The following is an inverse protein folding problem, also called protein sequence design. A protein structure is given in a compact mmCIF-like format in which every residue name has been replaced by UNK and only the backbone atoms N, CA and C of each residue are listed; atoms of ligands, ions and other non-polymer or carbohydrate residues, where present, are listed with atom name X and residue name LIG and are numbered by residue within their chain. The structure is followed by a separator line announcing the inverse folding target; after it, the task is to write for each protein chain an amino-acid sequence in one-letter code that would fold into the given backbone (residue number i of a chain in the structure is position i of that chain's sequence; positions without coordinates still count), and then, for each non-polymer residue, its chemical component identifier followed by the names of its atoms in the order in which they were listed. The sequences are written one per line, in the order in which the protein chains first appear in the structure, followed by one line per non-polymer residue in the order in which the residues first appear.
data_IF_233698357395
#
_entry.id   IF_233698357395
#
_cell.length_a   1.000
_cell.length_b   1.000
_cell.length_c   1.000
_cell.angle_alpha   90.00
_cell.angle_beta   90.00
_cell.angle_gamma   90.00
#
_symmetry.space_group_name_H-M   'P 1'
#
loop_
_entity.id
_entity.type
_entity.pdbx_description
1 polymer ?
#
# COMPACT_ATOMS: atom_id res chain seq x y z
N UNK A 1 -26.41 -53.13 40.90
CA UNK A 1 -25.97 -53.95 41.01
C UNK A 1 -24.93 -53.97 39.97
N UNK A 2 -23.87 -53.28 40.06
CA UNK A 2 -22.23 -53.96 40.18
C UNK A 2 -21.87 -54.47 38.26
N UNK A 3 -20.81 -54.62 38.01
CA UNK A 3 -19.73 -54.01 38.12
C UNK A 3 -18.71 -53.98 36.67
N UNK A 4 -17.76 -53.39 36.97
CA UNK A 4 -16.19 -53.51 36.25
C UNK A 4 -15.83 -53.43 35.43
N UNK A 5 -14.89 -53.26 34.80
CA UNK A 5 -13.64 -53.63 33.62
C UNK A 5 -13.65 -52.79 32.65
N UNK A 6 -12.53 -52.69 32.07
CA UNK A 6 -10.93 -52.59 32.61
C UNK A 6 -10.15 -50.90 31.67
N UNK A 7 -9.13 -50.27 32.40
CA UNK A 7 -8.32 -49.85 31.37
C UNK A 7 -7.06 -50.56 30.58
N UNK A 8 -6.77 -50.07 29.51
CA UNK A 8 -5.85 -49.73 28.84
C UNK A 8 -5.55 -48.85 27.54
N UNK A 9 -4.98 -47.33 28.21
CA UNK A 9 -3.74 -46.66 27.82
C UNK A 9 -2.83 -47.54 26.86
N UNK A 10 -2.83 -46.92 25.66
CA UNK A 10 -1.81 -47.43 24.87
C UNK A 10 -1.24 -45.56 24.18
N UNK A 11 -0.37 -45.26 24.96
CA UNK A 11 0.55 -43.92 24.28
C UNK A 11 1.83 -44.34 23.11
N UNK A 12 2.83 -43.76 22.25
CA UNK A 12 3.73 -43.00 21.84
C UNK A 12 3.72 -44.06 20.73
N UNK A 13 4.54 -43.11 19.78
CA UNK A 13 5.03 -43.69 18.47
C UNK A 13 5.05 -42.75 17.18
N UNK A 14 5.99 -41.76 17.75
CA UNK A 14 6.46 -40.49 17.08
C UNK A 14 7.34 -40.72 15.98
N UNK A 15 7.28 -41.37 14.70
CA UNK A 15 8.30 -41.98 13.86
C UNK A 15 9.53 -40.58 13.55
N UNK A 16 10.51 -40.18 14.08
CA UNK A 16 11.82 -39.40 13.68
C UNK A 16 12.34 -40.02 12.60
N UNK A 17 12.21 -39.97 11.60
CA UNK A 17 12.96 -40.70 10.26
C UNK A 17 14.29 -39.26 10.45
N UNK A 18 15.38 -40.40 10.92
CA UNK A 18 16.90 -39.95 10.52
C UNK A 18 17.69 -40.66 9.32
N UNK A 19 17.78 -39.41 8.19
CA UNK A 19 18.42 -40.18 6.93
C UNK A 19 20.08 -39.87 7.42
N UNK A 20 20.39 -41.15 7.18
CA UNK A 20 21.55 -41.52 7.03
C UNK A 20 22.00 -41.85 5.97
N UNK A 21 23.19 -40.66 5.56
CA UNK A 21 24.00 -40.57 4.21
C UNK A 21 25.02 -41.53 4.29
N UNK A 22 25.07 -43.01 4.02
CA UNK A 22 26.56 -43.78 3.41
C UNK A 22 27.12 -43.06 2.47
N UNK A 23 28.42 -42.72 2.66
CA UNK A 23 28.32 -42.36 1.10
C UNK A 23 29.83 -43.81 0.97
N UNK A 24 29.37 -44.33 0.09
CA UNK A 24 30.39 -45.70 0.13
C UNK A 24 31.39 -45.02 -1.43
N UNK A 25 32.75 -45.67 -0.66
CA UNK A 25 33.65 -45.74 -1.73
C UNK A 25 33.60 -46.45 -3.38
N UNK A 26 33.78 -45.88 -4.10
CA UNK A 26 34.12 -46.54 -5.35
C UNK A 26 35.21 -45.68 -6.43
N UNK A 27 36.50 -46.57 -6.50
CA UNK A 27 37.38 -45.79 -6.77
C UNK A 27 37.47 -46.15 -8.81
N UNK A 28 38.26 -45.61 -9.51
CA UNK A 28 38.31 -45.93 -10.87
C UNK A 28 39.73 -45.27 -10.79
N UNK A 29 40.95 -45.56 -11.60
CA UNK A 29 41.81 -44.24 -11.69
C UNK A 29 42.13 -43.57 -13.13
N UNK A 30 42.54 -42.60 -12.66
CA UNK A 30 43.95 -42.02 -13.53
C UNK A 30 43.44 -41.73 -15.07
N UNK A 31 43.58 -40.45 -15.05
CA UNK A 31 44.43 -39.56 -16.08
C UNK A 31 44.69 -38.27 -16.18
N UNK A 32 45.83 -37.72 -16.07
CA UNK A 32 46.93 -36.36 -16.50
C UNK A 32 46.01 -35.46 -17.42
N UNK A 33 46.38 -33.81 -16.55
CA UNK A 33 47.52 -32.83 -16.86
C UNK A 33 46.40 -31.63 -16.26
N UNK A 34 47.69 -31.19 -15.14
CA UNK A 34 48.50 -29.78 -15.10
C UNK A 34 48.23 -28.88 -14.91
N UNK A 35 48.96 -28.06 -14.07
CA UNK A 35 49.54 -26.71 -13.59
C UNK A 35 48.91 -26.21 -12.57
N UNK A 36 50.09 -26.12 -11.54
CA UNK A 36 50.27 -25.28 -10.61
C UNK A 36 49.46 -24.30 -9.67
N UNK A 37 49.64 -24.30 -8.35
CA UNK A 37 49.42 -23.79 -7.25
C UNK A 37 50.63 -23.49 -6.13
N UNK A 38 51.05 -22.76 -5.74
CA UNK A 38 51.68 -22.49 -4.39
C UNK A 38 50.94 -22.05 -3.43
N UNK A 39 50.44 -22.95 -1.95
CA UNK A 39 51.05 -22.88 -1.24
C UNK A 39 51.17 -22.00 -0.30
N UNK A 40 49.72 -21.25 0.68
CA UNK A 40 49.34 -20.59 1.30
C UNK A 40 50.84 -21.08 2.70
N UNK A 41 51.33 -20.43 3.27
CA UNK A 41 52.22 -20.93 4.32
C UNK A 41 51.63 -19.72 5.46
N UNK A 42 50.91 -19.59 6.40
CA UNK A 42 50.44 -19.07 7.46
C UNK A 42 51.73 -18.46 8.50
N UNK A 43 51.20 -17.14 8.50
CA UNK A 43 52.10 -16.59 10.12
C UNK A 43 51.26 -15.97 10.80
N UNK A 44 51.34 -15.69 12.11
CA UNK A 44 50.25 -15.31 12.97
C UNK A 44 50.54 -13.84 13.44
N UNK A 45 49.25 -13.67 14.28
CA UNK A 45 48.98 -11.93 14.41
C UNK A 45 49.83 -11.81 15.73
N UNK A 46 50.49 -10.47 15.70
CA UNK A 46 50.73 -10.14 16.90
C UNK A 46 50.40 -8.67 17.00
N UNK A 47 50.34 -8.01 18.06
CA UNK A 47 49.49 -6.49 18.16
C UNK A 47 50.54 -5.60 18.32
N UNK A 48 50.87 -4.39 18.15
CA UNK A 48 51.03 -3.38 19.20
C UNK A 48 51.08 -1.74 18.68
N UNK A 49 50.27 -0.94 18.79
CA UNK A 49 49.89 0.61 18.38
C UNK A 49 51.59 1.49 18.71
N UNK A 50 51.54 2.58 18.53
CA UNK A 50 50.64 3.99 18.37
C UNK A 50 50.86 4.62 17.59
N UNK A 51 50.36 5.65 17.18
CA UNK A 51 50.34 7.22 17.49
C UNK A 51 48.99 8.02 16.43
N UNK A 52 48.74 9.55 17.41
CA UNK A 52 47.85 9.81 17.30
C UNK A 52 48.23 11.06 16.30
N UNK A 53 47.25 11.94 15.83
CA UNK A 53 47.58 13.04 15.19
C UNK A 53 45.82 13.68 15.82
N UNK A 54 45.94 14.78 16.21
CA UNK A 54 44.44 14.77 16.74
C UNK A 54 43.55 15.92 15.34
N UNK A 55 42.78 15.16 14.60
CA UNK A 55 41.99 15.99 13.57
C UNK A 55 41.01 17.08 14.54
N UNK A 56 41.37 18.04 14.43
CA UNK A 56 41.01 19.27 15.07
C UNK A 56 39.44 19.61 14.43
N UNK A 57 38.58 19.66 14.97
CA UNK A 57 37.29 19.71 14.28
C UNK A 57 37.26 21.49 14.14
N UNK A 58 36.63 21.66 13.08
CA UNK A 58 36.33 23.27 12.68
C UNK A 58 34.54 23.24 13.55
N UNK A 59 34.01 23.87 13.58
CA UNK A 59 32.60 23.90 14.22
C UNK A 59 32.24 24.55 12.69
N UNK A 60 31.32 23.50 12.49
CA UNK A 60 30.64 22.85 11.00
C UNK A 60 29.18 24.36 10.78
N UNK A 61 29.29 25.60 10.35
CA UNK A 61 28.43 26.03 10.16
C UNK A 61 27.02 25.48 9.47
N UNK A 62 25.78 25.71 9.97
CA UNK A 62 25.05 25.06 9.51
C UNK A 62 24.09 26.26 8.73
N UNK A 63 24.02 25.62 7.17
CA UNK A 63 23.37 26.74 6.38
C UNK A 63 23.28 25.55 4.74
N UNK A 64 22.43 25.34 4.83
CA UNK A 64 22.10 25.41 2.77
C UNK A 64 22.44 23.51 2.64
N UNK A 65 22.04 22.79 2.99
CA UNK A 65 21.84 20.85 2.61
C UNK A 65 20.98 20.52 2.23
N UNK A 66 19.02 21.51 2.13
CA UNK A 66 17.91 21.69 2.62
C UNK A 66 17.79 22.11 1.05
N UNK A 67 18.62 22.17 0.33
CA UNK A 67 17.74 22.63 -0.95
C UNK A 67 17.72 21.70 -2.54
N UNK A 68 19.07 20.98 -2.49
CA UNK A 68 19.41 20.28 -3.47
C UNK A 68 19.46 18.75 -3.50
N UNK A 69 19.69 18.44 -1.97
CA UNK A 69 19.07 17.04 -2.23
C UNK A 69 17.33 16.32 -2.57
N UNK A 70 16.47 17.44 -2.35
CA UNK A 70 15.08 17.21 -2.84
C UNK A 70 15.08 16.89 -4.19
N UNK A 71 15.99 17.34 -5.28
CA UNK A 71 15.54 17.17 -6.17
C UNK A 71 15.13 15.96 -7.37
N UNK A 72 16.05 14.65 -7.03
CA UNK A 72 15.82 13.44 -7.45
C UNK A 72 16.23 12.03 -6.66
N UNK A 73 15.06 12.28 -5.58
CA UNK A 73 14.51 11.11 -4.97
C UNK A 73 14.40 10.04 -5.78
N UNK A 74 14.20 8.95 -6.56
CA UNK A 74 13.22 8.19 -7.54
C UNK A 74 12.02 7.51 -6.79
N UNK A 75 12.00 7.63 -5.78
CA UNK A 75 11.19 7.07 -4.38
C UNK A 75 9.95 8.02 -4.73
N UNK A 76 10.61 9.66 -4.78
CA UNK A 76 9.54 10.76 -5.12
C UNK A 76 8.84 11.05 -6.19
N UNK A 77 9.07 10.59 -7.35
CA UNK A 77 8.70 10.28 -8.47
C UNK A 77 7.64 9.95 -9.03
N UNK A 78 7.98 8.67 -8.71
CA UNK A 78 6.76 7.38 -8.61
C UNK A 78 5.64 7.92 -7.93
N UNK A 79 5.76 8.26 -6.55
CA UNK A 79 4.91 8.46 -5.35
C UNK A 79 3.84 9.87 -6.37
N UNK A 80 4.28 10.83 -7.05
CA UNK A 80 4.05 11.32 -6.98
C UNK A 80 3.18 11.63 -8.64
N UNK A 81 4.10 11.08 -9.40
CA UNK A 81 3.06 10.34 -10.75
C UNK A 81 1.87 9.31 -10.42
N UNK A 82 1.98 8.60 -9.09
CA UNK A 82 0.15 8.08 -8.49
C UNK A 82 -0.42 9.02 -7.68
N UNK A 83 0.00 10.06 -6.88
CA UNK A 83 -1.41 11.11 -6.49
C UNK A 83 -1.44 11.97 -8.00
N UNK A 84 -0.75 12.24 -8.64
CA UNK A 84 -1.54 12.65 -9.87
C UNK A 84 -2.51 12.17 -10.59
N UNK A 85 -2.60 10.72 -10.66
CA UNK A 85 -3.46 9.63 -11.20
C UNK A 85 -4.75 9.69 -10.26
N UNK A 86 -4.45 9.21 -9.12
CA UNK A 86 -5.08 9.20 -7.92
C UNK A 86 -6.10 10.62 -8.07
N UNK A 87 -5.71 12.08 -8.03
CA UNK A 87 -6.29 13.27 -8.11
C UNK A 87 -6.82 13.04 -9.76
N UNK A 88 -6.85 12.71 -10.80
CA UNK A 88 -7.70 12.77 -11.92
C UNK A 88 -8.44 11.48 -12.09
N UNK A 89 -8.58 10.83 -10.67
CA UNK A 89 -9.89 9.53 -10.84
C UNK A 89 -11.21 10.54 -9.72
N UNK A 90 -10.49 11.53 -9.04
CA UNK A 90 -11.31 12.10 -8.52
C UNK A 90 -12.38 13.27 -9.39
N UNK A 91 -11.78 13.81 -10.66
CA UNK A 91 -12.06 14.42 -11.24
C UNK A 91 -13.96 14.02 -12.11
N UNK A 92 -14.81 14.56 -12.20
CA UNK A 92 -16.32 14.55 -12.49
C UNK A 92 -15.54 14.23 -14.21
N UNK A 93 -16.59 13.24 -14.93
CA UNK A 93 -16.59 12.91 -15.94
C UNK A 93 -17.91 12.50 -16.47
N UNK A 94 -18.68 12.41 -17.86
CA UNK A 94 -19.55 11.78 -18.85
C UNK A 94 -18.65 11.12 -19.61
N UNK A 95 -19.22 9.86 -19.63
CA UNK A 95 -19.62 8.61 -20.01
C UNK A 95 -21.15 7.97 -20.81
N UNK A 96 -20.90 8.12 -22.53
CA UNK A 96 -22.09 7.84 -22.84
C UNK A 96 -21.61 6.49 -23.87
N UNK A 97 -21.30 5.35 -23.65
CA UNK A 97 -20.87 4.84 -24.58
C UNK A 97 -22.08 2.74 -24.91
N UNK A 98 -22.60 2.46 -25.92
CA UNK A 98 -23.30 1.67 -26.40
C UNK A 98 -22.68 0.87 -27.13
N UNK A 99 -22.73 -0.15 -26.61
CA UNK A 99 -21.93 -1.53 -27.09
C UNK A 99 -20.63 -1.18 -28.26
N UNK A 100 -20.16 -0.31 -27.45
CA UNK A 100 -18.47 -0.06 -27.50
C UNK A 100 -17.39 -0.76 -27.12
N UNK A 101 -16.39 -1.38 -28.13
CA UNK A 101 -14.83 -1.71 -27.87
C UNK A 101 -14.23 -1.69 -26.36
N UNK A 102 -13.54 -2.19 -26.01
CA UNK A 102 -13.23 -1.88 -24.52
C UNK A 102 -11.92 -1.16 -24.81
N UNK A 103 -11.11 -1.20 -25.95
CA UNK A 103 -9.93 -0.30 -26.56
C UNK A 103 -10.74 1.04 -26.89
N UNK A 104 -11.62 0.89 -27.69
CA UNK A 104 -12.01 2.27 -27.73
C UNK A 104 -12.29 3.25 -26.69
N UNK A 105 -13.02 3.15 -25.51
CA UNK A 105 -13.49 3.80 -24.10
C UNK A 105 -12.17 3.98 -23.31
N UNK A 106 -11.23 2.72 -23.50
CA UNK A 106 -9.73 3.04 -23.05
C UNK A 106 -8.98 4.70 -23.57
N UNK A 107 -8.58 4.25 -24.90
CA UNK A 107 -8.18 5.37 -25.64
C UNK A 107 -9.22 6.87 -25.48
N UNK A 108 -10.40 6.63 -25.57
CA UNK A 108 -11.10 7.75 -24.95
C UNK A 108 -10.42 8.30 -23.80
N UNK A 109 -10.73 7.42 -22.65
CA UNK A 109 -10.29 7.65 -21.43
C UNK A 109 -8.64 8.35 -21.33
N UNK A 110 -7.82 7.77 -22.05
CA UNK A 110 -6.72 8.36 -22.64
C UNK A 110 -6.33 9.68 -22.62
N UNK A 111 -7.13 9.95 -23.69
CA UNK A 111 -7.24 11.41 -24.37
C UNK A 111 -8.18 12.69 -23.73
N UNK A 112 -9.11 12.42 -22.75
CA UNK A 112 -9.73 13.07 -22.04
C UNK A 112 -9.32 13.53 -20.47
N UNK A 113 -8.26 12.49 -19.68
CA UNK A 113 -8.16 12.51 -18.78
C UNK A 113 -6.20 13.15 -18.38
N UNK A 114 -5.83 13.03 -19.97
CA UNK A 114 -4.38 12.74 -20.26
C UNK A 114 -3.58 11.96 -19.32
N UNK A 115 -3.14 11.06 -18.43
CA UNK A 115 -3.31 9.89 -17.78
C UNK A 115 -2.81 8.46 -19.00
N UNK A 116 -1.73 8.05 -18.63
CA UNK A 116 -1.39 7.09 -19.29
C UNK A 116 -2.27 5.70 -18.62
N UNK A 117 -3.40 5.15 -19.67
CA UNK A 117 -4.08 4.08 -19.25
C UNK A 117 -3.70 2.65 -20.49
N UNK A 118 -3.55 1.74 -19.91
CA UNK A 118 -3.43 0.29 -20.55
C UNK A 118 -4.05 -0.81 -20.16
N UNK A 119 -3.92 -1.84 -21.19
CA UNK A 119 -4.81 -2.93 -20.82
C UNK A 119 -4.32 -4.15 -20.37
N UNK A 120 -4.15 -4.98 -19.27
CA UNK A 120 -3.48 -5.81 -19.11
C UNK A 120 -3.98 -7.02 -19.93
N UNK A 121 -3.29 -7.12 -21.45
CA UNK A 121 -3.90 -8.59 -22.29
C UNK A 121 -4.15 -9.73 -21.51
N UNK A 122 -2.65 -9.76 -21.18
CA UNK A 122 -2.68 -11.56 -20.36
C UNK A 122 -3.65 -11.58 -19.98
N UNK A 123 -3.60 -10.86 -18.65
CA UNK A 123 -4.95 -10.77 -17.48
C UNK A 123 -6.12 -11.16 -18.36
N UNK A 124 -6.77 -10.31 -19.47
CA UNK A 124 -8.03 -10.64 -19.98
C UNK A 124 -7.86 -11.55 -20.29
N UNK A 125 -7.09 -11.99 -21.68
CA UNK A 125 -6.96 -13.54 -21.78
C UNK A 125 -6.97 -14.61 -21.13
N UNK A 126 -6.77 -14.66 -19.91
CA UNK A 126 -6.91 -15.95 -18.52
C UNK A 126 -8.32 -15.88 -18.63
N UNK A 127 -9.31 -14.95 -18.72
CA UNK A 127 -10.53 -14.42 -18.33
C UNK A 127 -11.06 -14.92 -19.75
N UNK A 128 -10.96 -15.01 -20.95
CA UNK A 128 -11.32 -14.79 -21.83
C UNK A 128 -12.02 -13.77 -22.65
N UNK A 129 -11.37 -12.60 -22.07
CA UNK A 129 -11.87 -11.21 -22.54
C UNK A 129 -10.99 -10.59 -23.38
N UNK A 130 -11.64 -10.02 -24.48
CA UNK A 130 -10.64 -8.89 -25.47
C UNK A 130 -10.84 -7.93 -25.12
N UNK A 131 -9.81 -7.10 -26.21
CA UNK A 131 -9.69 -5.49 -26.53
C UNK A 131 -10.81 -4.95 -26.74
N UNK A 132 -11.79 -6.19 -27.55
CA UNK A 132 -12.65 -5.41 -28.48
C UNK A 132 -14.72 -6.60 -27.71
N UNK A 133 -14.10 -6.63 -26.43
CA UNK A 133 -15.61 -6.87 -25.43
C UNK A 133 -16.53 -5.47 -25.29
N UNK A 134 -17.73 -5.96 -26.01
CA UNK A 134 -18.33 -5.07 -25.87
C UNK A 134 -18.70 -3.91 -24.40
N UNK A 135 -18.89 -2.70 -24.50
CA UNK A 135 -18.92 -2.30 -23.03
C UNK A 135 -20.51 -0.77 -23.30
N UNK A 136 -20.95 -0.96 -22.07
CA UNK A 136 -22.47 -0.13 -22.57
C UNK A 136 -22.60 0.07 -21.09
N UNK A 137 -22.24 2.02 -21.35
CA UNK A 137 -22.47 2.93 -19.84
C UNK A 137 -23.03 3.95 -19.90
N UNK A 138 -23.75 4.41 -19.38
CA UNK A 138 -24.00 5.59 -19.49
C UNK A 138 -24.53 6.50 -18.03
N UNK A 139 -23.47 7.12 -17.76
CA UNK A 139 -22.98 7.98 -16.81
C UNK A 139 -23.13 9.61 -16.96
N UNK A 140 -23.49 10.38 -16.21
CA UNK A 140 -22.98 12.09 -16.26
C UNK A 140 -22.85 12.71 -14.67
N UNK A 141 -22.05 13.27 -14.20
CA UNK A 141 -22.54 14.11 -12.91
C UNK A 141 -21.13 13.35 -11.64
N UNK A 142 -20.57 12.42 -12.36
CA UNK A 142 -19.99 10.83 -11.29
C UNK A 142 -18.70 11.73 -11.55
N UNK A 143 -17.74 11.00 -10.47
CA UNK A 143 -16.37 11.08 -10.55
C UNK A 143 -15.85 9.99 -11.35
N UNK A 144 -14.66 10.44 -12.23
CA UNK A 144 -14.14 9.12 -13.42
C UNK A 144 -13.67 8.03 -12.16
N UNK A 145 -13.70 7.57 -10.65
CA UNK A 145 -13.41 6.99 -9.79
C UNK A 145 -14.78 5.50 -10.46
N UNK A 146 -15.57 6.46 -9.95
CA UNK A 146 -16.85 5.55 -9.95
C UNK A 146 -17.76 5.07 -10.88
N UNK A 147 -17.42 6.18 -12.02
CA UNK A 147 -17.97 6.07 -13.60
C UNK A 147 -17.17 4.72 -13.76
N UNK A 148 -15.69 4.29 -13.16
CA UNK A 148 -14.72 2.85 -14.26
C UNK A 148 -14.97 1.65 -13.24
N UNK A 149 -15.32 2.04 -11.77
CA UNK A 149 -15.97 1.09 -10.92
C UNK A 149 -17.24 0.48 -11.80
N UNK A 150 -18.03 1.27 -12.02
CA UNK A 150 -19.58 0.70 -12.23
C UNK A 150 -19.00 0.30 -14.11
N UNK A 151 -17.84 0.75 -14.84
CA UNK A 151 -17.71 0.14 -15.81
C UNK A 151 -17.61 -1.35 -16.19
N UNK A 152 -16.55 -1.12 -15.05
CA UNK A 152 -15.80 -2.54 -14.83
C UNK A 152 -15.93 -3.92 -13.98
N UNK A 153 -17.18 -3.37 -12.95
CA UNK A 153 -17.94 -4.70 -12.51
C UNK A 153 -19.38 -5.32 -13.20
N UNK A 154 -19.87 -4.76 -14.37
CA UNK A 154 -20.18 -5.10 -15.86
C UNK A 154 -19.47 -5.99 -16.38
N UNK A 155 -18.23 -6.47 -16.41
CA UNK A 155 -16.92 -7.11 -17.03
C UNK A 155 -16.23 -8.00 -15.89
N UNK A 156 -16.78 -7.77 -14.98
CA UNK A 156 -15.94 -8.34 -13.73
C UNK A 156 -14.17 -8.25 -14.12
N UNK A 157 -13.98 -6.83 -14.09
CA UNK A 157 -12.61 -6.63 -14.53
C UNK A 157 -12.33 -5.21 -13.24
N UNK A 158 -10.92 -5.02 -12.57
CA UNK A 158 -10.62 -4.30 -11.99
C UNK A 158 -9.71 -3.12 -12.02
N UNK A 159 -9.05 -2.36 -11.87
CA UNK A 159 -7.93 -1.60 -12.60
C UNK A 159 -7.00 -0.95 -10.79
N UNK A 160 -5.56 -0.78 -11.55
CA UNK A 160 -4.90 -0.70 -10.76
C UNK A 160 -3.16 0.46 -11.36
N UNK A 161 -3.19 1.15 -10.39
CA UNK A 161 -1.67 2.02 -10.75
C UNK A 161 -0.84 1.15 -10.36
N UNK A 162 -0.24 1.67 -11.73
CA UNK A 162 1.26 0.88 -11.53
C UNK A 162 2.20 1.14 -12.92
N UNK A 163 3.64 1.17 -12.86
CA UNK A 163 4.48 1.57 -13.27
C UNK A 163 4.36 3.41 -13.82
N UNK A 164 3.25 3.96 -12.81
CA UNK A 164 3.18 5.31 -13.00
C UNK A 164 1.87 5.38 -14.50
N UNK A 165 1.04 4.05 -14.45
CA UNK A 165 -0.03 3.77 -15.47
C UNK A 165 -1.13 3.52 -14.75
N UNK A 166 -2.26 4.20 -15.49
CA UNK A 166 -3.52 3.19 -14.79
C UNK A 166 -3.99 2.08 -15.77
N UNK A 167 -3.96 0.57 -15.16
CA UNK A 167 -3.56 -0.72 -15.93
C UNK A 167 -5.63 -1.31 -15.44
N UNK A 168 -6.33 -1.62 -16.25
CA UNK A 168 -7.13 -2.28 -16.47
C UNK A 168 -6.46 -3.29 -16.60
N UNK A 169 -7.33 -4.70 -15.39
CA UNK A 169 -6.70 -5.92 -15.22
C UNK A 169 -7.79 -6.76 -14.39
N UNK A 170 -7.65 -8.12 -14.36
CA UNK A 170 -8.67 -8.72 -13.49
C UNK A 170 -8.72 -8.53 -11.90
N UNK A 171 -9.47 -8.68 -11.16
CA UNK A 171 -9.61 -8.60 -9.86
C UNK A 171 -8.10 -9.40 -9.42
N UNK A 172 -8.25 -10.80 -9.97
CA UNK A 172 -7.06 -11.80 -9.19
C UNK A 172 -5.81 -11.04 -9.48
N UNK A 173 -5.49 -10.55 -10.72
CA UNK A 173 -4.00 -9.89 -10.76
C UNK A 173 -4.14 -8.32 -9.85
N UNK A 174 -5.20 -7.76 -10.00
CA UNK A 174 -4.75 -6.73 -9.31
C UNK A 174 -5.11 -6.66 -7.63
N UNK A 175 -5.40 -8.02 -7.16
CA UNK A 175 -4.90 -8.31 -5.95
C UNK A 175 -3.36 -8.98 -5.60
N UNK A 176 -3.01 -9.35 -6.45
CA UNK A 176 -1.20 -9.61 -6.23
C UNK A 176 -0.47 -8.45 -6.05
N UNK A 177 -1.03 -7.52 -6.65
CA UNK A 177 -0.26 -6.21 -6.91
C UNK A 177 -0.39 -5.07 -5.80
N UNK A 178 0.85 -5.79 -4.60
CA UNK A 178 0.44 -5.07 -3.35
C UNK A 178 1.33 -3.80 -3.51
N UNK A 179 0.93 -2.47 -2.51
CA UNK A 179 1.60 -1.05 -2.82
C UNK A 179 1.85 -1.11 -1.31
N UNK A 180 3.29 -1.20 -0.63
CA UNK A 180 3.71 -0.31 0.58
C UNK A 180 3.86 0.64 1.16
N UNK A 181 2.63 1.09 1.82
CA UNK A 181 2.16 2.82 2.23
C UNK A 181 2.73 2.82 3.95
N UNK A 182 3.74 3.97 3.83
CA UNK A 182 3.45 4.80 5.66
C UNK A 182 2.19 5.45 5.49
N UNK A 183 1.44 5.03 6.70
CA UNK A 183 0.19 5.99 6.94
C UNK A 183 0.46 6.74 8.39
N UNK A 184 0.61 8.06 8.33
CA UNK A 184 1.22 8.53 9.71
C UNK A 184 -0.61 9.01 10.36
N UNK A 185 -0.45 8.69 11.60
CA UNK A 185 -1.66 8.69 12.14
C UNK A 185 -1.58 10.34 13.44
N UNK A 186 -1.11 11.40 12.59
CA UNK A 186 -1.33 12.48 13.30
C UNK A 186 -2.43 13.07 13.58
N UNK A 187 -2.89 13.42 14.68
CA UNK A 187 -3.90 13.98 15.39
C UNK A 187 -5.14 12.84 15.72
N UNK A 188 -4.79 11.32 15.60
CA UNK A 188 -5.54 10.21 16.33
C UNK A 188 -5.50 10.33 17.79
N UNK A 189 -6.15 10.10 18.53
CA UNK A 189 -6.69 9.92 19.88
C UNK A 189 -6.44 8.53 20.30
N UNK A 190 -6.24 7.60 18.86
CA UNK A 190 -6.39 5.80 19.24
C UNK A 190 -4.62 5.61 19.29
N UNK A 191 -4.49 4.37 19.78
CA UNK A 191 -3.11 4.07 20.03
C UNK A 191 -3.10 2.64 18.63
N UNK A 192 -2.35 2.86 18.05
CA UNK A 192 -1.44 2.40 16.78
C UNK A 192 -1.85 0.81 17.07
N UNK A 193 -2.11 -0.04 18.08
CA UNK A 193 -2.20 -1.25 18.08
C UNK A 193 -4.03 -1.61 18.03
N UNK A 194 -4.70 -0.14 18.84
CA UNK A 194 -6.23 -0.65 18.46
C UNK A 194 -6.45 -0.09 17.39
N UNK A 195 -5.91 0.44 16.52
CA UNK A 195 -6.50 1.30 15.42
C UNK A 195 -5.97 -0.27 14.16
N UNK A 196 -4.85 -0.76 14.10
CA UNK A 196 -4.63 -2.09 13.75
C UNK A 196 -6.14 -3.16 13.62
N UNK A 197 -6.38 -2.99 14.77
CA UNK A 197 -7.69 -4.27 15.52
C UNK A 197 -9.14 -3.68 14.54
N UNK A 198 -9.37 -2.63 14.45
CA UNK A 198 -10.44 -2.35 13.90
C UNK A 198 -10.11 -2.12 12.62
N UNK A 199 -8.58 -1.79 11.44
CA UNK A 199 -8.64 -2.13 10.29
C UNK A 199 -8.77 -3.59 10.10
N UNK A 200 -8.24 -4.28 10.19
CA UNK A 200 -8.13 -5.53 10.41
C UNK A 200 -9.06 -6.33 10.32
N UNK A 201 -10.48 -6.04 11.27
CA UNK A 201 -11.75 -6.40 11.36
C UNK A 201 -12.78 -5.78 10.55
N UNK A 202 -12.38 -4.58 10.17
CA UNK A 202 -13.59 -3.84 9.29
C UNK A 202 -13.50 -3.73 7.60
N UNK A 203 -12.12 -3.51 7.35
CA UNK A 203 -11.39 -3.45 6.17
C UNK A 203 -11.14 -5.16 5.93
N UNK A 204 -11.78 -5.53 4.78
CA UNK A 204 -11.49 -6.60 3.73
C UNK A 204 -10.52 -7.47 4.76
N UNK A 205 -11.55 -8.48 5.88
CA UNK A 205 -11.24 -8.73 7.00
C UNK A 205 -10.33 -10.42 6.09
N UNK A 206 -10.80 -10.54 5.07
CA UNK A 206 -10.07 -11.88 4.86
C UNK A 206 -8.49 -11.60 4.04
N UNK A 207 -8.32 -10.49 3.63
CA UNK A 207 -6.98 -9.89 2.90
C UNK A 207 -5.89 -9.72 3.43
N UNK A 208 -5.92 -10.50 4.77
CA UNK A 208 -4.48 -10.03 5.84
C UNK A 208 -3.67 -11.26 6.46
N UNK A 209 -2.67 -11.18 6.30
CA UNK A 209 -2.09 -12.07 6.54
C UNK A 209 -1.64 -13.00 7.78
N UNK A 210 -2.95 -12.20 8.95
CA UNK A 210 -3.12 -13.07 10.02
C UNK A 210 -4.38 -14.18 9.83
N UNK A 211 -5.06 -13.83 8.65
CA UNK A 211 -5.89 -15.09 8.07
C UNK A 211 -5.65 -15.38 7.21
N UNK A 212 -4.26 -15.69 6.29
CA UNK A 212 -3.50 -16.18 5.35
C UNK A 212 -3.84 -15.40 3.88
N UNK A 213 -3.80 -14.07 4.39
CA UNK A 213 -4.33 -12.92 2.95
C UNK A 213 -3.17 -13.07 2.82
N UNK A 214 -3.08 -11.87 1.45
CA UNK A 214 -1.67 -11.11 0.95
C UNK A 214 -1.09 -9.70 1.74
N UNK A 215 -2.13 -9.51 2.23
CA UNK A 215 -2.20 -7.80 2.50
C UNK A 215 -1.20 -8.31 4.31
N UNK A 216 -0.57 -6.83 4.63
CA UNK A 216 0.39 -7.12 5.85
C UNK A 216 -0.05 -5.66 6.71
N UNK A 217 -0.16 -5.69 7.71
CA UNK A 217 0.12 -4.22 8.36
C UNK A 217 0.79 -4.32 9.84
N UNK A 218 1.57 -3.07 9.75
CA UNK A 218 2.40 -3.39 11.12
C UNK A 218 2.92 -2.05 12.02
N UNK A 219 2.78 -2.12 12.80
CA UNK A 219 3.02 -0.23 13.54
C UNK A 219 4.31 -0.19 13.51
N UNK A 220 4.83 1.16 12.98
CA UNK A 220 5.86 1.90 13.14
C UNK A 220 6.30 2.35 14.81
N UNK A 221 7.20 1.67 15.41
CA UNK A 221 7.27 1.99 16.58
C UNK A 221 7.16 2.96 17.17
N UNK A 222 7.20 3.30 18.27
CA UNK A 222 6.46 4.34 19.51
C UNK A 222 7.30 5.95 19.05
N UNK A 223 8.10 5.75 18.42
CA UNK A 223 8.82 7.10 17.76
C UNK A 223 8.38 7.98 16.58
N UNK A 224 7.44 6.97 15.89
CA UNK A 224 7.28 7.63 14.34
C UNK A 224 5.64 7.76 14.45
N UNK A 225 4.72 7.20 15.29
CA UNK A 225 2.97 6.99 15.15
C UNK A 225 2.48 6.92 13.66
N UNK A 226 2.53 5.81 13.26
CA UNK A 226 2.60 5.65 12.25
C UNK A 226 2.25 4.27 12.08
N UNK A 227 1.97 3.74 10.73
CA UNK A 227 1.42 2.25 10.19
C UNK A 227 1.73 2.01 9.11
N UNK A 228 2.58 0.92 8.85
CA UNK A 228 3.13 1.03 7.44
C UNK A 228 1.88 -0.37 7.08
N UNK A 229 1.47 -0.24 6.00
CA UNK A 229 0.42 -1.19 5.28
C UNK A 229 1.03 -1.40 3.97
N UNK A 230 0.91 -2.80 3.74
CA UNK A 230 1.21 -3.38 2.26
C UNK A 230 -0.25 -4.04 1.97
N UNK A 231 -0.88 -3.30 0.67
CA UNK A 231 -2.05 -3.99 0.28
C UNK A 231 -2.57 -3.04 -1.18
N UNK A 232 -3.60 -3.98 -1.55
CA UNK A 232 -3.82 -3.13 -2.56
C UNK A 232 -4.55 -1.87 -2.99
N UNK A 233 -4.68 -1.22 -4.11
CA UNK A 233 -5.27 0.03 -4.46
C UNK A 233 -6.56 0.50 -3.80
N UNK A 234 -7.33 -0.57 -3.88
CA UNK A 234 -9.18 -0.03 -3.44
C UNK A 234 -8.53 -0.68 -1.27
N UNK A 235 -8.10 -1.49 -0.91
CA UNK A 235 -8.09 -1.06 0.16
C UNK A 235 -7.49 -0.22 0.95
N UNK A 236 -5.96 0.42 0.54
CA UNK A 236 -5.75 1.41 0.60
C UNK A 236 -6.70 2.66 0.79
N UNK A 237 -8.13 2.81 -0.60
CA UNK A 237 -8.94 3.54 -0.38
C UNK A 237 -9.39 3.56 0.89
N UNK A 238 -10.25 2.63 1.26
CA UNK A 238 -11.05 2.24 2.27
C UNK A 238 -9.99 2.05 3.79
N UNK A 239 -9.13 2.05 4.15
CA UNK A 239 -8.66 2.25 4.94
C UNK A 239 -8.67 4.00 5.25
N UNK A 240 -8.00 4.96 3.98
CA UNK A 240 -8.18 6.25 4.14
C UNK A 240 -9.41 6.67 4.55
N UNK A 241 -10.45 6.21 3.54
CA UNK A 241 -11.89 6.38 4.05
C UNK A 241 -12.50 6.84 5.62
N UNK A 242 -12.10 5.59 5.77
CA UNK A 242 -12.49 4.58 7.62
C UNK A 242 -11.10 5.77 8.50
N UNK A 243 -10.00 6.43 8.30
CA UNK A 243 -9.27 7.11 8.49
C UNK A 243 -9.42 8.77 9.07
N UNK A 244 -10.41 9.08 7.82
CA UNK A 244 -10.84 10.21 7.94
C UNK A 244 -11.99 10.32 8.58
N UNK A 245 -12.86 9.34 8.75
CA UNK A 245 -14.24 9.13 9.53
C UNK A 245 -13.66 9.26 10.68
N UNK A 246 -12.52 8.43 11.70
CA UNK A 246 -12.32 8.45 12.35
C UNK A 246 -11.42 9.88 12.86
N UNK A 247 -10.93 10.26 12.02
CA UNK A 247 -10.19 11.78 12.45
C UNK A 247 -11.33 13.04 12.28
N UNK A 248 -12.60 12.71 11.31
CA UNK A 248 -13.64 13.39 12.60
C UNK A 248 -14.41 13.32 12.84
N UNK A 249 -14.22 12.58 13.68
CA UNK A 249 -15.01 12.09 15.00
C UNK A 249 -14.19 12.79 16.37
N UNK A 250 -12.78 12.47 15.83
CA UNK A 250 -11.98 13.05 17.00
C UNK A 250 -11.57 14.50 16.45
N UNK A 251 -11.61 14.83 15.97
CA UNK A 251 -12.10 16.72 15.58
C UNK A 251 -13.10 16.68 16.47
N UNK A 252 -13.11 17.99 17.15
CA UNK A 252 -14.18 18.56 17.55
C UNK A 252 -14.68 18.86 17.09
N UNK A 253 -15.64 19.15 17.02
CA UNK A 253 -16.94 19.61 15.84
C UNK A 253 -16.42 21.76 15.95
N UNK A 254 -16.75 22.21 14.74
CA UNK A 254 -15.87 23.71 15.13
C UNK A 254 -16.26 24.15 16.01
N UNK A 255 -15.86 24.29 17.46
CA UNK A 255 -16.63 25.19 18.46
C UNK A 255 -16.77 26.76 17.78
N UNK A 256 -18.64 26.97 17.82
CA UNK A 256 -19.10 27.97 17.39
C UNK A 256 -18.72 28.64 18.46
N UNK A 257 -17.54 29.36 18.19
CA UNK A 257 -17.63 30.54 19.26
C UNK A 257 -18.68 31.64 19.32
N UNK A 258 -19.17 31.99 19.72
CA UNK A 258 -20.48 32.82 20.05
C UNK A 258 -19.93 34.09 19.85
N UNK A 259 -19.98 34.56 18.86
CA UNK A 259 -19.55 35.55 17.93
C UNK A 259 -19.70 36.62 19.23
N UNK A 260 -19.36 37.55 19.72
CA UNK A 260 -19.24 38.29 21.02
C UNK A 260 -20.55 39.32 20.21
N UNK A 261 -21.70 39.50 20.81
CA UNK A 261 -22.68 40.00 20.74
C UNK A 261 -22.56 41.45 20.12
N UNK A 262 -21.95 41.93 19.10
CA UNK A 262 -21.41 43.54 18.76
C UNK A 262 -23.21 44.09 18.96
N UNK A 263 -22.94 45.35 20.14
CA UNK A 263 -23.84 46.15 20.55
C UNK A 263 -24.64 46.86 19.35
N UNK A 264 -25.82 46.35 18.91
CA UNK A 264 -26.72 46.64 17.93
C UNK A 264 -27.12 48.68 18.32
N UNK A 265 -26.20 49.20 17.69
CA UNK A 265 -26.42 50.54 17.70
C UNK A 265 -28.32 50.74 17.94
N UNK A 266 -28.56 51.13 18.98
CA UNK A 266 -30.10 51.48 18.38
C UNK A 266 -30.54 52.50 17.51
N UNK A 267 -31.19 52.02 16.50
CA UNK A 267 -31.75 52.90 15.51
C UNK A 267 -32.34 54.18 15.91
N UNK A 268 -32.59 55.58 15.73
CA UNK A 268 -33.02 56.32 15.62
C UNK A 268 -34.74 56.55 15.54
N UNK A 269 -35.25 55.75 16.29
CA UNK A 269 -37.23 55.82 15.83
C UNK A 269 -36.93 57.02 15.21
N UNK A 270 -37.50 57.07 14.09
CA UNK A 270 -38.35 57.88 13.31
C UNK A 270 -39.75 58.89 13.87
N UNK A 271 -39.67 60.11 14.31
CA UNK A 271 -40.63 60.94 15.09
C UNK A 271 -41.59 60.99 14.32
N UNK A 272 -42.75 60.49 15.10
CA UNK A 272 -44.22 60.13 14.81
C UNK A 272 -44.67 61.31 13.80
N UNK A 273 -44.87 61.39 12.50
CA UNK A 273 -45.68 62.34 12.03
C UNK A 273 -47.36 62.55 12.68
N UNK A 274 -47.36 63.27 13.09
CA UNK A 274 -48.89 63.87 14.28
C UNK A 274 -49.83 64.74 13.36
N UNK A 275 -50.80 64.38 12.64
CA UNK A 275 -52.08 64.67 12.09
C UNK A 275 -53.01 64.56 12.60
#
# INVERSE_FOLDING_TARGET
MALVGSKQMLAIGAAVATISITLGLCGVSGHVIGQDSPTAVAVPVQAEEPFAAPVTMAPSVPGTVGALNAKLNPGNSRRRAMQRILTKLEDEIVLEFVDAPLAEVVDYLKSAMEIPVVINKAALDDVGLGTDTPVTISVSGVSLRSALDLMLESLDLDFTIRHEVLMITTPEDAENHLDTRVVPLEGMRISSEKLIEVITKCVAPDSWDEVGGAGTITALGPEFNAIVVSQTLKVHEQIGDLLDQLRAIGAEPPTVVPVPAVPVPSLPVPAEIRR
#
